data_IF_013097068833
#
_entry.id   IF_013097068833
#
_cell.length_a   1.000
_cell.length_b   1.000
_cell.length_c   1.000
_cell.angle_alpha   90.00
_cell.angle_beta   90.00
_cell.angle_gamma   90.00
#
_symmetry.space_group_name_H-M   'P 1'
#
loop_
_entity.id
_entity.type
_entity.pdbx_description
1 polymer ?
#
# COMPACT_ATOMS: atom_id res chain seq x y z
N UNK A 1 5.75 2.97 -5.89
CA UNK A 1 5.01 4.13 -4.87
C UNK A 1 3.91 5.14 -5.65
N UNK A 2 4.52 5.54 -7.11
CA UNK A 2 3.33 6.13 -7.69
C UNK A 2 1.61 5.69 -7.80
N UNK A 3 1.81 4.04 -7.39
CA UNK A 3 0.55 3.56 -7.86
C UNK A 3 0.09 3.55 -6.47
N UNK A 4 0.62 3.43 -5.10
CA UNK A 4 0.11 3.67 -3.91
C UNK A 4 -0.67 5.07 -3.67
N UNK A 5 0.13 6.09 -4.26
CA UNK A 5 -0.21 7.44 -3.63
C UNK A 5 -1.95 7.82 -4.70
N UNK A 6 -2.06 7.14 -5.97
CA UNK A 6 -3.00 7.35 -6.74
C UNK A 6 -4.69 6.83 -5.63
N UNK A 7 -3.75 5.75 -5.32
CA UNK A 7 -5.29 4.79 -4.34
C UNK A 7 -5.47 5.17 -2.39
N UNK A 8 -4.36 6.07 -2.45
CA UNK A 8 -3.85 6.02 -0.62
C UNK A 8 -5.27 6.85 -0.06
N UNK A 9 -6.23 7.80 -1.00
CA UNK A 9 -7.31 7.98 -0.17
C UNK A 9 -8.76 7.38 -0.13
N UNK A 10 -8.62 6.09 -1.30
CA UNK A 10 -9.60 4.88 -0.72
C UNK A 10 -8.96 4.23 -0.02
N UNK A 11 -8.26 4.30 1.35
CA UNK A 11 -7.63 3.27 2.19
C UNK A 11 -7.78 3.83 3.67
N UNK A 12 -8.64 3.01 3.78
CA UNK A 12 -9.16 2.60 5.57
C UNK A 12 -7.43 3.53 6.27
N UNK A 13 -7.74 4.57 7.21
CA UNK A 13 -6.70 5.22 7.84
C UNK A 13 -5.42 4.20 8.23
N UNK A 14 -5.97 2.64 9.08
CA UNK A 14 -5.33 1.62 9.64
C UNK A 14 -4.33 1.40 8.15
N UNK A 15 -5.24 0.78 7.19
CA UNK A 15 -4.41 0.07 6.54
C UNK A 15 -3.13 1.01 5.68
N UNK A 16 -3.64 2.34 4.88
CA UNK A 16 -2.44 3.18 4.67
C UNK A 16 -1.56 3.10 5.56
N UNK A 17 -1.77 3.26 6.83
CA UNK A 17 -0.41 3.44 7.89
C UNK A 17 0.23 2.24 8.41
N UNK A 18 -0.35 1.07 8.41
CA UNK A 18 0.55 -0.48 8.59
C UNK A 18 1.75 -0.39 6.83
N UNK A 19 0.62 -0.04 5.73
CA UNK A 19 1.58 -0.11 4.79
C UNK A 19 3.14 0.57 4.80
N UNK A 20 2.29 2.14 4.93
CA UNK A 20 3.75 2.78 5.04
C UNK A 20 4.81 2.65 6.44
N UNK A 21 4.18 1.97 7.13
CA UNK A 21 5.14 1.39 8.05
C UNK A 21 6.00 0.05 8.03
N UNK A 22 5.69 -0.80 6.78
CA UNK A 22 5.96 -1.63 6.54
C UNK A 22 7.02 -1.48 5.05
N UNK A 23 6.94 0.07 4.62
CA UNK A 23 7.53 0.17 3.31
C UNK A 23 9.09 0.52 4.15
N UNK A 24 8.73 1.22 5.03
CA UNK A 24 9.96 2.18 5.34
C UNK A 24 10.63 1.50 6.05
N UNK A 25 10.00 0.22 7.02
CA UNK A 25 10.86 -0.43 8.29
C UNK A 25 11.81 -1.42 6.72
N UNK A 26 10.86 -1.94 5.79
CA UNK A 26 11.85 -2.82 5.01
C UNK A 26 13.15 -1.86 4.17
N UNK A 27 12.36 -0.66 3.49
CA UNK A 27 14.16 -0.04 3.26
C UNK A 27 14.99 0.66 4.33
N UNK A 28 14.54 0.44 5.32
CA UNK A 28 15.57 0.46 6.61
C UNK A 28 16.58 -0.08 6.22
N UNK A 29 16.08 -1.36 6.68
CA UNK A 29 16.45 -2.54 6.32
C UNK A 29 17.76 -2.92 5.61
N UNK A 30 17.89 -1.93 4.45
CA UNK A 30 18.57 -2.78 3.25
C UNK A 30 17.76 -2.88 1.82
N UNK A 31 16.26 -2.82 2.52
CA UNK A 31 15.51 -3.52 1.18
C UNK A 31 15.33 -2.39 -0.21
N UNK A 32 15.13 -2.80 -1.00
CA UNK A 32 14.79 -2.06 -2.08
C UNK A 32 13.37 -1.94 -2.88
N UNK A 33 12.90 -0.83 -2.74
CA UNK A 33 11.50 -0.20 -3.08
C UNK A 33 11.28 -1.11 -4.38
N UNK A 34 12.19 -2.09 -4.88
CA UNK A 34 11.75 -2.44 -6.60
C UNK A 34 11.57 -4.17 -5.90
N UNK A 35 11.53 -4.89 -4.70
CA UNK A 35 11.90 -6.06 -4.70
C UNK A 35 10.52 -6.72 -4.51
N UNK A 36 10.34 -7.78 -4.61
CA UNK A 36 8.57 -8.46 -4.67
C UNK A 36 8.19 -8.29 -3.24
N UNK A 37 8.27 -8.03 -2.22
CA UNK A 37 7.78 -7.54 -1.04
C UNK A 37 6.92 -6.46 -0.85
N UNK A 38 7.52 -4.95 -1.40
CA UNK A 38 7.02 -4.01 -1.96
C UNK A 38 5.84 -3.94 -3.09
N UNK A 39 5.56 -4.99 -3.78
CA UNK A 39 5.05 -5.14 -5.28
C UNK A 39 3.68 -5.85 -4.29
N UNK A 40 4.19 -6.54 -3.05
CA UNK A 40 3.19 -7.43 -2.77
C UNK A 40 2.20 -6.19 -1.96
N UNK A 41 2.94 -5.53 -1.40
CA UNK A 41 2.20 -4.56 -0.57
C UNK A 41 1.47 -3.53 -1.18
N UNK A 42 1.60 -3.32 -2.58
CA UNK A 42 0.96 -2.02 -3.69
C UNK A 42 -0.58 -2.89 -3.57
N UNK A 43 -0.19 -4.23 -4.34
CA UNK A 43 -1.39 -5.40 -4.85
C UNK A 43 -2.34 -5.27 -3.45
N UNK A 44 -2.04 -5.57 -2.47
CA UNK A 44 -2.87 -5.63 -1.13
C UNK A 44 -3.60 -4.52 -1.11
N UNK A 45 -2.96 -3.01 -0.78
CA UNK A 45 -3.59 -1.95 -1.18
C UNK A 45 -4.59 -1.72 -2.27
N UNK A 46 -4.15 -2.17 -3.26
CA UNK A 46 -5.10 -2.00 -4.50
C UNK A 46 -6.43 -3.21 -4.54
N UNK A 47 -5.90 -3.99 -3.57
CA UNK A 47 -7.72 -5.06 -3.11
C UNK A 47 -8.06 -4.75 -2.47
N UNK A 48 -7.62 -3.46 -1.38
CA UNK A 48 -8.46 -3.13 -0.15
C UNK A 48 -9.06 -1.90 -1.09
N UNK A 49 -8.49 -1.24 -1.63
CA UNK A 49 -9.16 0.19 -2.36
C UNK A 49 -10.44 -0.47 -3.02
N UNK A 50 -10.18 -1.09 -4.01
CA UNK A 50 -11.02 -1.76 -4.97
C UNK A 50 -12.80 -2.63 -3.89
N UNK A 51 -12.41 -3.02 -2.80
CA UNK A 51 -13.18 -3.77 -1.90
C UNK A 51 -13.68 -2.40 -0.90
N UNK A 52 -13.55 -1.16 -0.70
CA UNK A 52 -13.93 -0.12 0.05
C UNK A 52 -14.60 1.01 -1.02
N UNK A 53 -13.70 0.95 -2.14
CA UNK A 53 -14.11 2.15 -2.96
C UNK A 53 -15.48 1.68 -3.61
N UNK A 54 -15.37 0.20 -4.33
CA UNK A 54 -16.73 -0.21 -4.70
C UNK A 54 -17.85 -0.30 -4.18
N UNK A 55 -18.24 -0.04 -2.85
CA UNK A 55 -19.02 0.35 -2.15
C UNK A 55 -19.66 1.70 -2.20
N UNK A 56 -19.05 2.37 -3.21
CA UNK A 56 -19.39 3.99 -3.53
C UNK A 56 -20.18 3.72 -4.83
N UNK A 57 -20.32 2.73 -5.51
CA UNK A 57 -20.82 2.69 -6.95
C UNK A 57 -22.39 1.83 -7.00
#
# INVERSE_FOLDING_TARGET
>A
MEELNKIAHLLPFEVLTDIKSRLTDWVASGGSWEDPYIKQQVRYAQRVAERVGGNER
#
